data_IF_436840840145
#
_entry.id   IF_436840840145
#
_cell.length_a   1.000
_cell.length_b   1.000
_cell.length_c   1.000
_cell.angle_alpha   90.00
_cell.angle_beta   90.00
_cell.angle_gamma   90.00
#
_symmetry.space_group_name_H-M   'P 1'
#
loop_
_entity.id
_entity.type
_entity.pdbx_description
1 polymer ?
#
# COMPACT_ATOMS: atom_id res chain seq x y z
N UNK A 1 4.11 -0.96 34.66
CA UNK A 1 4.23 -0.44 33.36
C UNK A 1 3.25 -1.97 32.91
N UNK A 2 3.01 -2.53 32.28
CA UNK A 2 2.29 -3.97 31.28
C UNK A 2 2.68 -4.91 31.60
N UNK A 3 3.59 -4.94 30.73
CA UNK A 3 5.17 -6.33 31.69
C UNK A 3 4.90 -6.75 32.94
N UNK A 4 5.23 -5.36 34.27
CA UNK A 4 5.01 -5.50 35.56
C UNK A 4 3.51 -6.16 36.05
N UNK A 5 2.62 -6.12 35.23
CA UNK A 5 1.33 -6.59 35.35
C UNK A 5 0.62 -7.72 34.67
N UNK A 6 1.49 -8.72 33.86
CA UNK A 6 1.26 -9.41 32.70
C UNK A 6 -0.21 -9.10 31.67
N UNK A 7 -0.12 -7.62 31.41
CA UNK A 7 -1.20 -6.75 30.25
C UNK A 7 -0.37 -7.41 29.32
N UNK A 8 -1.30 -8.05 28.07
CA UNK A 8 -0.92 -7.91 26.83
C UNK A 8 -1.27 -6.40 26.28
N UNK A 9 -0.17 -6.09 25.46
CA UNK A 9 -0.21 -5.09 24.98
C UNK A 9 -0.06 -4.90 23.38
N UNK A 10 -0.45 -3.64 22.84
CA UNK A 10 -0.11 -3.47 21.14
C UNK A 10 0.24 -2.09 20.90
N UNK A 11 0.92 -1.24 19.96
CA UNK A 11 1.38 -0.47 19.92
C UNK A 11 0.40 -0.01 18.91
N UNK A 12 -0.21 1.54 18.40
CA UNK A 12 -1.22 1.98 17.47
C UNK A 12 -0.85 3.39 17.13
N UNK A 13 -0.53 3.34 16.06
CA UNK A 13 -0.48 4.63 15.01
C UNK A 13 -1.96 5.24 14.16
N UNK A 14 -1.97 4.29 13.02
CA UNK A 14 -2.67 4.60 12.33
C UNK A 14 -4.22 3.23 12.10
N UNK A 15 -4.01 2.35 12.66
CA UNK A 15 -4.67 1.19 12.41
C UNK A 15 -4.68 0.23 11.73
N UNK A 16 -3.73 0.87 10.64
CA UNK A 16 -3.71 0.16 9.18
C UNK A 16 -3.58 -1.29 8.75
N UNK A 17 -3.43 -1.74 10.43
CA UNK A 17 -2.85 -3.39 10.71
C UNK A 17 -3.63 -4.66 10.18
N UNK A 18 -3.50 -5.22 9.12
CA UNK A 18 -4.18 -5.71 8.09
C UNK A 18 -4.30 -7.42 8.62
N UNK A 19 -3.46 -7.86 9.22
CA UNK A 19 -3.92 -9.29 10.11
C UNK A 19 -4.56 -9.96 11.02
N UNK A 20 -5.30 -10.87 10.79
CA UNK A 20 -6.63 -11.58 11.55
C UNK A 20 -6.15 -11.56 12.88
N UNK A 21 -4.96 -11.45 13.45
CA UNK A 21 -4.00 -11.68 14.71
C UNK A 21 -4.48 -10.17 15.57
N UNK A 22 -4.25 -9.39 14.84
CA UNK A 22 -4.27 -7.97 15.39
C UNK A 22 -5.92 -7.64 15.42
N UNK A 23 -6.79 -8.15 14.46
CA UNK A 23 -8.05 -8.06 15.30
C UNK A 23 -9.11 -8.77 16.39
N UNK A 24 -8.43 -9.61 16.83
CA UNK A 24 -8.68 -10.65 17.69
C UNK A 24 -7.82 -10.02 19.16
N UNK A 25 -6.91 -8.84 19.11
CA UNK A 25 -5.91 -8.56 19.99
C UNK A 25 -6.95 -8.01 21.39
N UNK A 26 -7.04 -8.28 22.78
CA UNK A 26 -7.69 -8.35 23.57
C UNK A 26 -6.56 -7.63 24.52
N UNK A 27 -6.54 -6.52 25.12
CA UNK A 27 -5.56 -6.02 25.87
C UNK A 27 -5.06 -4.25 25.67
N UNK A 28 -3.89 -3.84 26.23
CA UNK A 28 -3.68 -2.29 26.62
C UNK A 28 -3.08 -1.65 24.82
N UNK A 29 -3.88 -0.56 24.63
CA UNK A 29 -3.30 0.16 22.88
C UNK A 29 -2.66 1.12 23.87
N UNK A 30 -1.48 1.37 23.16
CA UNK A 30 -0.46 2.61 23.29
C UNK A 30 -0.67 2.88 21.81
N UNK A 31 -1.30 4.55 22.04
CA UNK A 31 -1.39 5.12 20.83
C UNK A 31 -0.64 6.36 20.90
N UNK A 32 0.10 6.05 19.89
CA UNK A 32 1.61 7.08 19.38
C UNK A 32 0.89 8.32 18.46
N UNK A 33 -0.22 8.93 18.73
CA UNK A 33 -0.64 9.55 17.68
C UNK A 33 -0.20 11.35 18.02
N UNK A 34 0.60 11.27 19.61
CA UNK A 34 1.25 12.46 19.88
C UNK A 34 2.54 12.66 19.43
N UNK A 35 3.31 11.84 19.12
CA UNK A 35 4.73 11.10 18.59
C UNK A 35 4.59 11.80 16.83
N UNK A 36 4.44 13.11 16.95
CA UNK A 36 4.43 13.18 15.36
C UNK A 36 5.19 14.10 14.71
N UNK A 37 6.37 14.26 15.33
CA UNK A 37 7.98 15.51 15.10
C UNK A 37 8.08 15.01 14.04
N UNK A 38 8.77 15.36 13.04
CA UNK A 38 9.84 15.27 12.06
C UNK A 38 10.67 16.40 12.04
N UNK A 39 12.17 15.96 12.28
CA UNK A 39 13.47 16.60 12.19
C UNK A 39 14.21 16.50 10.90
N UNK A 40 13.80 17.60 9.99
CA UNK A 40 14.97 17.38 8.86
C UNK A 40 16.75 17.71 9.77
N UNK A 41 17.20 16.38 9.28
CA UNK A 41 18.52 16.76 9.94
C UNK A 41 19.62 17.46 8.86
N UNK A 42 20.63 17.41 9.67
CA UNK A 42 21.87 19.03 9.62
C UNK A 42 22.44 18.48 8.12
N UNK A 43 21.92 19.19 6.70
CA UNK A 43 22.52 19.07 5.52
C UNK A 43 21.30 18.37 4.54
N UNK A 44 20.36 17.90 5.28
CA UNK A 44 19.03 17.68 3.97
C UNK A 44 18.88 16.17 3.48
N UNK A 45 20.02 15.45 4.20
CA UNK A 45 20.07 14.12 3.41
C UNK A 45 19.10 13.00 4.32
N UNK A 46 18.72 13.33 5.64
CA UNK A 46 17.74 12.58 6.17
C UNK A 46 16.96 13.04 6.92
N UNK A 47 15.93 12.51 7.50
CA UNK A 47 14.97 13.35 8.58
C UNK A 47 14.53 11.91 9.71
N UNK A 48 14.37 12.34 10.42
CA UNK A 48 14.31 11.66 11.58
C UNK A 48 12.55 12.32 11.93
N UNK A 49 12.04 11.03 11.92
CA UNK A 49 10.07 10.61 12.01
C UNK A 49 10.07 10.09 13.11
N UNK A 50 9.11 10.78 14.53
CA UNK A 50 8.47 9.75 15.59
C UNK A 50 6.89 9.43 14.98
N UNK A 51 7.26 7.93 15.96
CA UNK A 51 6.68 6.86 15.91
C UNK A 51 4.65 7.27 15.19
N UNK A 52 4.07 8.02 15.50
CA UNK A 52 2.60 8.50 15.29
C UNK A 52 2.71 9.27 13.79
N UNK A 53 3.54 9.44 13.11
CA UNK A 53 4.06 10.25 11.54
C UNK A 53 2.91 8.92 10.98
N UNK A 54 2.46 9.86 9.62
CA UNK A 54 1.85 8.94 8.79
C UNK A 54 1.58 9.42 7.00
N UNK A 55 1.58 8.84 6.29
CA UNK A 55 2.55 9.59 5.36
C UNK A 55 1.64 10.63 4.63
N UNK A 56 0.44 11.19 4.72
CA UNK A 56 -0.39 12.47 4.14
C UNK A 56 0.47 13.47 4.91
N UNK A 57 0.96 13.25 6.10
CA UNK A 57 1.54 14.13 6.97
C UNK A 57 2.98 14.62 6.71
N UNK A 58 3.80 13.61 6.30
CA UNK A 58 5.01 13.24 6.19
C UNK A 58 5.03 14.03 4.71
N UNK A 59 4.37 13.56 3.69
CA UNK A 59 4.01 13.69 2.35
C UNK A 59 4.32 15.56 2.12
N UNK A 60 3.32 16.26 3.16
CA UNK A 60 2.98 17.42 3.10
C UNK A 60 4.22 18.41 3.31
N UNK A 61 4.52 17.95 4.58
CA UNK A 61 5.59 18.94 5.63
C UNK A 61 6.99 18.67 4.86
N UNK A 62 7.07 17.03 3.93
CA UNK A 62 8.78 17.57 3.19
C UNK A 62 8.82 18.07 1.79
N UNK A 63 7.08 18.13 1.37
CA UNK A 63 7.08 19.18 -0.12
C UNK A 63 6.81 20.61 -0.22
N UNK A 64 6.47 21.12 1.56
CA UNK A 64 6.72 22.37 1.99
C UNK A 64 8.18 22.77 1.97
N UNK A 65 8.96 21.61 2.68
CA UNK A 65 10.76 22.11 2.64
C UNK A 65 11.30 21.48 1.42
N UNK A 66 10.46 21.44 0.44
CA UNK A 66 11.42 21.66 -0.58
C UNK A 66 12.23 19.78 -0.57
N UNK A 67 11.67 18.76 -0.27
CA UNK A 67 11.95 17.31 -0.06
C UNK A 67 10.48 16.21 -0.66
N UNK A 68 11.37 15.27 -0.91
CA UNK A 68 10.34 14.33 -0.64
C UNK A 68 11.10 13.15 -0.24
N UNK A 69 10.52 11.91 -0.07
CA UNK A 69 10.84 10.13 0.38
C UNK A 69 9.84 9.12 0.19
N UNK A 70 10.38 8.12 0.04
CA UNK A 70 9.68 6.62 0.05
C UNK A 70 8.16 6.41 0.88
N UNK A 71 7.14 6.69 0.79
CA UNK A 71 6.04 6.74 1.32
C UNK A 71 5.00 5.08 0.88
N UNK A 72 4.47 4.79 1.45
CA UNK A 72 3.06 4.15 0.57
C UNK A 72 2.15 5.23 0.02
N UNK A 73 1.27 4.85 -0.74
CA UNK A 73 0.46 5.35 -1.83
C UNK A 73 -0.95 5.70 -1.21
N UNK A 74 -1.41 5.67 0.30
CA UNK A 74 -2.32 5.52 1.24
C UNK A 74 -2.24 6.83 1.98
N UNK A 75 -2.43 7.56 2.30
CA UNK A 75 -1.70 9.17 3.04
C UNK A 75 -2.54 8.96 4.16
N UNK A 76 -3.58 7.81 4.41
CA UNK A 76 -4.27 8.05 5.77
C UNK A 76 -3.04 6.52 6.84
N UNK A 77 -2.24 5.69 6.31
CA UNK A 77 -1.36 4.42 6.28
C UNK A 77 -0.14 5.32 7.60
N UNK A 78 0.23 5.12 8.47
CA UNK A 78 1.50 5.02 9.53
C UNK A 78 2.36 4.60 8.96
N UNK A 79 3.48 6.01 8.79
CA UNK A 79 4.84 5.33 8.81
C UNK A 79 5.55 4.97 9.46
N UNK A 80 5.13 3.83 10.57
CA UNK A 80 5.62 3.19 11.21
C UNK A 80 5.37 1.31 10.99
N UNK A 81 7.11 1.05 10.45
CA UNK A 81 7.13 -0.67 10.58
C UNK A 81 7.83 -0.71 11.93
N UNK A 82 7.89 -2.38 11.97
CA UNK A 82 8.93 -2.56 13.33
C UNK A 82 10.13 -2.15 14.37
N UNK A 83 9.80 -2.43 15.32
CA UNK A 83 10.91 -2.42 16.47
C UNK A 83 11.09 -2.15 17.52
N UNK A 84 11.32 -2.89 18.86
CA UNK A 84 11.95 -2.92 20.25
C UNK A 84 13.47 -2.47 20.95
N UNK A 85 12.90 -1.94 22.01
CA UNK A 85 13.79 -2.12 22.95
C UNK A 85 12.89 -3.43 24.02
N UNK A 86 13.19 -4.46 24.65
CA UNK A 86 13.07 -5.59 25.22
C UNK A 86 13.42 -5.49 26.32
N UNK A 87 13.24 -4.42 27.69
CA UNK A 87 13.40 -4.21 29.00
C UNK A 87 12.70 -3.26 29.57
N UNK A 88 12.24 -2.29 28.91
CA UNK A 88 11.75 -0.74 29.03
C UNK A 88 13.11 0.43 29.24
N UNK A 89 14.34 -0.11 28.39
CA UNK A 89 15.39 0.90 28.29
C UNK A 89 14.70 1.27 26.73
N UNK A 90 15.13 2.56 26.16
CA UNK A 90 15.29 2.95 24.96
C UNK A 90 16.90 2.68 24.44
N UNK A 91 16.55 1.71 23.43
CA UNK A 91 18.14 1.31 22.61
C UNK A 91 17.93 2.17 20.98
N UNK A 92 19.34 2.61 20.92
CA UNK A 92 19.25 3.48 19.62
C UNK A 92 19.73 1.69 18.72
N UNK A 93 18.98 1.57 17.45
CA UNK A 93 19.33 0.85 16.45
C UNK A 93 20.27 1.18 15.35
N UNK A 94 21.27 0.38 14.63
CA UNK A 94 21.57 1.30 14.00
C UNK A 94 23.19 0.25 13.07
N UNK A 95 23.26 0.49 12.00
CA UNK A 95 24.82 -0.12 11.52
C UNK A 95 25.51 -0.53 12.01
N UNK A 96 25.45 0.00 13.07
CA UNK A 96 27.14 -0.11 14.29
C UNK A 96 27.07 -0.52 15.60
N UNK A 97 25.66 -0.91 15.89
CA UNK A 97 25.07 -1.54 16.67
C UNK A 97 23.29 -1.24 17.05
N UNK A 98 23.12 -3.49 17.41
CA UNK A 98 22.24 -4.11 17.32
C UNK A 98 22.05 -4.05 15.24
N UNK A 99 22.95 -4.46 14.68
CA UNK A 99 22.76 -4.60 13.23
C UNK A 99 21.99 -5.85 13.32
N UNK A 100 21.83 -6.90 13.52
CA UNK A 100 21.22 -7.73 13.43
C UNK A 100 19.63 -7.82 13.84
N UNK A 101 19.06 -6.52 14.66
CA UNK A 101 18.14 -6.04 14.99
C UNK A 101 17.64 -5.25 13.67
N UNK A 102 18.66 -4.51 13.85
CA UNK A 102 18.35 -3.32 12.41
C UNK A 102 17.60 -3.97 11.08
N UNK A 103 18.41 -5.03 10.85
CA UNK A 103 18.03 -6.20 9.90
C UNK A 103 16.36 -6.94 9.95
N UNK A 104 16.45 -7.04 11.08
CA UNK A 104 14.92 -7.68 11.35
C UNK A 104 14.10 -6.41 11.37
N UNK A 105 14.14 -5.32 12.00
CA UNK A 105 13.47 -4.24 11.49
C UNK A 105 13.03 -3.91 10.06
N UNK A 106 13.85 -3.69 9.47
CA UNK A 106 13.65 -3.26 7.74
C UNK A 106 13.11 -5.02 7.26
N UNK A 107 11.67 -5.20 7.71
CA UNK A 107 10.81 -5.72 7.17
C UNK A 107 9.64 -7.11 7.92
N UNK A 108 10.71 -7.46 9.04
CA UNK A 108 9.84 -8.50 10.18
C UNK A 108 8.40 -8.10 10.60
N UNK A 109 7.89 -7.47 10.46
CA UNK A 109 6.48 -6.65 10.71
C UNK A 109 6.57 -5.90 12.49
N UNK A 110 5.55 -5.56 13.23
CA UNK A 110 5.65 -5.02 14.50
C UNK A 110 6.39 -6.04 15.82
N UNK A 111 6.50 -7.59 15.55
CA UNK A 111 6.86 -8.71 16.15
C UNK A 111 8.35 -8.16 16.61
N UNK A 112 9.08 -7.17 16.36
CA UNK A 112 10.42 -6.84 16.71
C UNK A 112 9.76 -5.33 17.63
N UNK A 113 8.82 -4.69 17.67
CA UNK A 113 8.43 -4.25 18.67
C UNK A 113 8.62 -2.17 18.59
N UNK A 114 8.49 -1.18 19.03
CA UNK A 114 7.22 -0.40 19.68
C UNK A 114 8.90 0.43 19.11
N UNK A 115 8.42 1.38 18.01
CA UNK A 115 9.77 2.50 17.38
C UNK A 115 9.37 3.70 17.96
N UNK A 116 9.94 4.43 18.78
CA UNK A 116 9.35 5.73 19.05
C UNK A 116 9.92 7.08 18.05
N UNK A 117 10.82 5.97 17.23
CA UNK A 117 11.34 7.20 16.24
C UNK A 117 12.15 6.49 15.28
N UNK A 118 12.34 7.03 13.70
CA UNK A 118 12.96 6.15 12.77
C UNK A 118 14.07 7.29 12.14
N UNK A 119 15.38 6.95 11.82
CA UNK A 119 15.42 7.99 10.25
C UNK A 119 15.74 7.35 9.40
N UNK A 120 15.30 8.07 8.21
CA UNK A 120 15.12 7.79 7.20
C UNK A 120 15.49 8.96 5.95
N UNK A 121 16.03 8.60 4.85
CA UNK A 121 16.39 9.24 3.47
C UNK A 121 15.40 9.87 2.86
N UNK A 122 15.47 11.07 2.90
CA UNK A 122 14.95 12.34 1.99
C UNK A 122 15.83 12.93 0.99
N UNK A 123 15.21 13.21 0.15
CA UNK A 123 15.80 13.46 -1.28
C UNK A 123 15.43 15.27 -1.68
N UNK A 124 16.06 15.92 -2.12
CA UNK A 124 15.43 16.54 -2.44
C UNK A 124 14.41 16.67 -4.00
N UNK A 125 13.18 17.85 -3.99
CA UNK A 125 12.07 18.27 -4.53
C UNK A 125 12.84 18.59 -6.00
N UNK A 126 12.87 17.87 -6.86
CA UNK A 126 13.33 18.10 -8.58
C UNK A 126 12.36 18.57 -9.43
N UNK A 127 10.83 18.84 -9.06
CA UNK A 127 10.67 19.15 -10.08
C UNK A 127 9.16 19.71 -9.06
N UNK A 128 8.42 20.55 -9.65
CA UNK A 128 6.80 21.39 -9.17
C UNK A 128 5.71 21.03 -9.10
N UNK A 129 5.47 20.05 -10.25
CA UNK A 129 4.31 19.13 -10.63
C UNK A 129 4.04 17.57 -10.59
N UNK A 130 3.54 16.88 -10.44
CA UNK A 130 3.62 15.84 -10.60
C UNK A 130 2.37 15.59 -11.75
N UNK A 131 2.82 14.65 -12.85
CA UNK A 131 1.34 14.33 -13.60
C UNK A 131 0.55 12.74 -13.29
N UNK A 132 -0.81 13.40 -12.94
CA UNK A 132 -1.41 11.87 -12.92
C UNK A 132 -2.67 12.00 -13.95
N UNK A 133 -2.97 10.66 -14.54
CA UNK A 133 -4.03 10.54 -15.30
C UNK A 133 -4.61 8.97 -14.73
N UNK A 134 -6.13 9.11 -14.53
CA UNK A 134 -6.72 8.13 -14.20
C UNK A 134 -7.64 7.55 -15.34
N UNK A 135 -7.78 6.28 -15.21
CA UNK A 135 -8.94 6.00 -16.56
C UNK A 135 -9.86 5.00 -15.89
N UNK A 136 -11.09 4.90 -16.53
CA UNK A 136 -12.00 3.76 -16.36
C UNK A 136 -12.22 3.20 -17.20
N UNK A 137 -11.84 2.03 -17.75
CA UNK A 137 -12.98 0.66 -18.53
C UNK A 137 -13.82 -0.03 -18.53
N UNK A 138 -14.43 0.07 -19.58
CA UNK A 138 -15.36 -1.58 -19.10
C UNK A 138 -14.56 -2.72 -19.48
N UNK A 139 -14.98 -3.85 -18.48
CA UNK A 139 -14.80 -5.09 -18.67
C UNK A 139 -14.32 -5.62 -19.76
N UNK A 140 -14.84 -5.16 -21.21
CA UNK A 140 -14.18 -5.83 -22.65
C UNK A 140 -13.14 -5.39 -22.84
N UNK A 141 -12.00 -4.52 -22.05
CA UNK A 141 -10.69 -3.74 -22.29
C UNK A 141 -10.16 -4.93 -21.29
N UNK A 142 -10.14 -5.84 -20.51
CA UNK A 142 -9.32 -5.87 -19.32
C UNK A 142 -8.32 -7.01 -20.28
N UNK A 143 -8.13 -7.72 -21.19
CA UNK A 143 -7.41 -8.58 -21.79
C UNK A 143 -6.39 -7.47 -22.30
N UNK A 144 -7.03 -6.23 -23.26
CA UNK A 144 -5.98 -5.31 -24.18
C UNK A 144 -5.11 -4.75 -22.89
N UNK A 145 -5.56 -4.21 -21.92
CA UNK A 145 -5.46 -3.86 -20.61
C UNK A 145 -3.84 -4.34 -20.03
N UNK A 146 -4.40 -5.50 -19.98
CA UNK A 146 -3.16 -6.59 -19.06
C UNK A 146 -2.30 -6.82 -20.06
N UNK A 147 -2.71 -6.78 -21.11
CA UNK A 147 -1.51 -7.14 -22.55
C UNK A 147 -0.65 -5.85 -22.61
N UNK A 148 -0.61 -4.56 -22.25
CA UNK A 148 -0.14 -3.10 -22.39
C UNK A 148 0.52 -3.17 -21.19
N UNK A 149 0.04 -3.63 -20.04
CA UNK A 149 0.78 -3.47 -18.63
C UNK A 149 2.20 -4.31 -18.92
N UNK A 150 1.76 -5.24 -19.32
CA UNK A 150 2.41 -6.22 -19.34
C UNK A 150 3.96 -5.97 -20.26
N UNK A 151 3.84 -5.36 -21.29
CA UNK A 151 4.46 -4.86 -22.25
C UNK A 151 5.68 -3.30 -21.27
N UNK A 152 4.81 -2.71 -20.87
CA UNK A 152 4.91 -1.58 -20.10
C UNK A 152 6.17 -2.55 -19.03
N UNK A 153 5.97 -2.99 -18.44
CA UNK A 153 6.39 -4.19 -17.15
C UNK A 153 7.24 -5.13 -17.75
N UNK A 154 7.72 -5.37 -18.70
CA UNK A 154 8.81 -5.83 -19.23
C UNK A 154 10.36 -5.78 -18.79
N UNK A 155 11.09 -6.38 -18.32
CA UNK A 155 12.29 -6.16 -17.36
C UNK A 155 13.80 -5.36 -18.41
N UNK A 156 12.97 -4.69 -19.59
CA UNK A 156 13.56 -3.99 -20.64
C UNK A 156 13.16 -2.24 -20.26
N UNK A 157 12.14 -2.50 -19.56
CA UNK A 157 11.08 -0.80 -19.84
C UNK A 157 10.80 -0.78 -18.50
N UNK A 158 11.69 -0.17 -17.41
CA UNK A 158 11.60 0.31 -15.93
C UNK A 158 11.66 1.96 -16.65
N UNK A 159 10.28 2.20 -15.93
CA UNK A 159 10.44 3.84 -16.39
C UNK A 159 10.82 4.42 -14.72
N UNK A 160 12.08 4.93 -14.80
CA UNK A 160 11.95 4.95 -13.35
C UNK A 160 11.56 6.24 -12.36
N UNK A 161 10.94 7.24 -13.39
CA UNK A 161 10.30 8.07 -13.22
C UNK A 161 8.82 8.09 -12.44
N UNK A 162 8.16 6.51 -13.09
CA UNK A 162 6.77 6.10 -12.36
C UNK A 162 6.50 6.18 -10.88
N UNK A 163 6.28 6.81 -10.19
CA UNK A 163 5.71 6.59 -8.80
C UNK A 163 4.78 5.43 -8.59
N UNK A 164 3.92 5.56 -8.64
CA UNK A 164 3.11 4.41 -8.53
C UNK A 164 1.68 4.10 -10.11
N UNK A 165 1.87 3.04 -10.52
CA UNK A 165 0.28 2.58 -11.64
C UNK A 165 -0.59 1.92 -10.54
N UNK A 166 -1.86 1.88 -9.78
CA UNK A 166 -2.75 1.17 -9.91
C UNK A 166 -4.09 1.01 -10.56
N UNK A 167 -4.74 -0.17 -10.34
CA UNK A 167 -6.23 -0.06 -10.58
C UNK A 167 -7.10 -1.31 -9.89
N UNK A 168 -8.13 -0.98 -9.64
CA UNK A 168 -8.94 -1.67 -8.95
C UNK A 168 -10.17 -1.66 -9.68
N UNK A 169 -10.88 -2.99 -9.52
CA UNK A 169 -11.95 -4.14 -9.81
C UNK A 169 -13.34 -3.06 -9.26
N UNK A 170 -14.00 -2.38 -9.49
CA UNK A 170 -15.29 -1.85 -8.61
C UNK A 170 -16.39 -1.58 -9.25
N UNK A 171 -17.70 -1.67 -8.86
CA UNK A 171 -18.29 -0.95 -8.91
C UNK A 171 -18.28 0.72 -9.72
N UNK A 172 -18.35 1.05 -10.54
CA UNK A 172 -18.55 2.88 -10.72
C UNK A 172 -20.05 3.00 -11.14
N UNK A 173 -21.59 3.45 -10.39
CA UNK A 173 -22.66 3.47 -11.13
C UNK A 173 -22.66 4.76 -11.64
N UNK A 174 -21.91 5.54 -11.47
CA UNK A 174 -21.64 7.23 -12.35
C UNK A 174 -21.29 7.56 -13.93
N UNK A 175 -20.43 7.08 -14.26
CA UNK A 175 -19.71 7.14 -15.63
C UNK A 175 -20.71 7.13 -16.81
N UNK A 176 -20.00 8.33 -17.39
CA UNK A 176 -20.98 8.47 -19.20
C UNK A 176 -19.62 9.39 -19.59
N UNK A 177 -18.86 8.75 -20.63
CA UNK A 177 -17.88 8.66 -21.73
C UNK A 177 -17.47 10.20 -21.75
N UNK A 178 -15.90 10.20 -21.71
CA UNK A 178 -15.28 11.38 -23.17
C UNK A 178 -13.60 10.68 -23.10
N UNK A 179 -13.04 11.15 -23.57
CA UNK A 179 -11.69 10.91 -24.17
C UNK A 179 -10.35 11.66 -24.25
N UNK A 180 -9.16 11.49 -23.77
CA UNK A 180 -8.36 11.04 -25.29
C UNK A 180 -7.01 11.34 -25.15
N UNK A 181 -5.73 10.57 -25.76
CA UNK A 181 -4.30 10.35 -26.00
C UNK A 181 -3.43 10.22 -24.47
N UNK A 182 -2.79 9.07 -25.13
CA UNK A 182 -2.37 8.19 -26.45
C UNK A 182 -2.04 6.61 -26.01
N UNK A 183 -1.23 5.92 -25.16
CA UNK A 183 -0.74 5.02 -24.89
C UNK A 183 -1.95 3.89 -24.32
N UNK A 184 -2.24 4.10 -23.31
CA UNK A 184 -3.34 3.10 -22.69
C UNK A 184 -4.80 3.82 -23.23
N UNK A 185 -4.65 4.98 -24.04
CA UNK A 185 -5.69 5.86 -24.88
C UNK A 185 -6.20 5.01 -25.66
N UNK A 186 -5.00 4.10 -26.76
CA UNK A 186 -5.93 3.27 -27.69
C UNK A 186 -6.68 2.22 -27.56
N UNK A 187 -7.11 2.17 -25.61
CA UNK A 187 -8.02 1.33 -25.46
C UNK A 187 -8.96 2.63 -25.04
N UNK A 188 -10.02 2.47 -25.56
CA UNK A 188 -11.11 3.86 -25.39
C UNK A 188 -11.85 3.44 -23.99
N UNK A 189 -11.63 4.73 -23.35
CA UNK A 189 -12.04 4.69 -21.74
C UNK A 189 -13.47 4.90 -21.82
N UNK A 190 -14.20 4.56 -20.66
CA UNK A 190 -15.39 5.19 -20.70
C UNK A 190 -15.07 6.42 -19.75
N UNK A 191 -14.18 6.80 -19.02
CA UNK A 191 -13.74 8.42 -18.93
C UNK A 191 -12.48 8.22 -18.48
N UNK A 192 -11.29 9.78 -18.99
CA UNK A 192 -10.47 9.93 -18.40
C UNK A 192 -10.39 11.26 -17.75
N UNK A 193 -9.67 11.25 -16.81
CA UNK A 193 -9.21 12.45 -15.28
C UNK A 193 -7.70 12.57 -15.53
N UNK A 194 -6.87 13.49 -15.97
CA UNK A 194 -5.75 14.03 -15.76
C UNK A 194 -5.30 15.21 -15.07
N UNK A 195 -4.22 15.94 -14.83
CA UNK A 195 -3.88 17.30 -14.27
C UNK A 195 -2.13 17.23 -13.88
N UNK A 196 -1.87 18.26 -13.67
CA UNK A 196 -0.64 18.35 -12.94
C UNK A 196 -1.18 18.74 -11.42
N UNK A 197 -0.83 18.24 -10.36
CA UNK A 197 -0.58 18.64 -8.74
C UNK A 197 0.67 18.59 -8.47
N UNK A 198 1.00 19.09 -6.97
CA UNK A 198 2.55 19.10 -6.09
C UNK A 198 2.09 17.66 -5.73
N UNK A 199 3.43 16.98 -5.37
CA UNK A 199 3.35 15.49 -4.83
C UNK A 199 2.52 14.76 -3.85
N UNK A 200 1.98 16.39 -3.23
CA UNK A 200 1.39 16.08 -1.80
C UNK A 200 -0.32 16.15 -2.09
N UNK A 201 -0.40 16.64 -3.50
CA UNK A 201 -1.97 16.23 -4.22
C UNK A 201 -2.28 15.01 -4.85
N UNK A 202 -1.15 13.95 -4.97
CA UNK A 202 -1.50 13.27 -5.77
C UNK A 202 -1.83 11.91 -5.01
N UNK A 203 -2.11 11.66 -3.77
CA UNK A 203 -2.99 10.46 -3.04
C UNK A 203 -4.59 11.40 -3.66
N UNK A 204 -4.87 12.21 -2.95
CA UNK A 204 -6.19 12.57 -3.88
C UNK A 204 -6.97 12.65 -5.03
N UNK A 205 -5.87 13.16 -5.77
CA UNK A 205 -5.79 13.14 -7.11
C UNK A 205 -5.96 11.70 -7.99
N UNK A 206 -5.68 10.59 -7.28
CA UNK A 206 -5.58 9.11 -7.79
C UNK A 206 -6.86 8.41 -6.34
N UNK A 207 -7.45 8.89 -5.55
CA UNK A 207 -8.31 8.36 -4.61
C UNK A 207 -7.47 7.58 -3.85
N UNK A 208 -6.38 7.58 -3.05
CA UNK A 208 -5.61 7.49 -2.01
C UNK A 208 -5.50 7.93 -0.98
N UNK A 209 -6.17 9.40 -0.98
CA UNK A 209 -5.64 10.36 0.24
C UNK A 209 -6.91 10.49 1.26
N UNK A 210 -6.43 11.56 2.46
CA UNK A 210 -6.75 11.08 3.52
C UNK A 210 -8.50 10.81 3.84
N UNK A 211 -9.79 11.48 2.82
CA UNK A 211 -11.36 11.56 3.37
C UNK A 211 -11.41 10.42 1.51
N UNK A 212 -10.47 9.71 1.23
CA UNK A 212 -10.95 9.33 -0.59
C UNK A 212 -11.45 7.53 0.34
N UNK A 213 -11.99 6.33 -0.36
CA UNK A 213 -12.93 5.15 0.48
C UNK A 213 -11.88 4.49 0.41
N UNK A 214 -10.61 4.57 0.23
CA UNK A 214 -9.40 3.61 0.83
C UNK A 214 -9.08 3.75 2.17
N UNK A 215 -9.30 5.17 2.86
CA UNK A 215 -8.84 5.66 4.03
C UNK A 215 -10.33 5.50 5.21
N UNK A 216 -11.44 5.40 4.39
CA UNK A 216 -12.82 5.13 4.82
C UNK A 216 -12.42 4.60 5.94
N UNK A 217 -13.18 4.45 7.48
CA UNK A 217 -13.49 4.53 8.50
C UNK A 217 -14.70 3.95 9.11
N UNK A 218 -15.52 2.75 9.84
CA UNK A 218 -16.15 2.51 10.14
C UNK A 218 -16.56 0.74 9.33
N UNK A 219 -16.00 0.26 8.48
CA UNK A 219 -16.08 -1.26 7.29
C UNK A 219 -15.23 -1.89 8.17
N UNK A 220 -15.70 -3.42 8.02
CA UNK A 220 -14.96 -4.71 8.28
C UNK A 220 -14.24 -4.86 6.89
N UNK A 221 -12.93 -5.55 7.27
CA UNK A 221 -11.78 -5.67 5.73
C UNK A 221 -11.61 -7.13 6.12
N UNK A 222 -11.32 -7.63 4.98
CA UNK A 222 -10.83 -8.86 5.01
C UNK A 222 -9.99 -9.24 3.79
N UNK A 223 -8.49 -9.10 4.06
CA UNK A 223 -7.68 -8.99 3.35
C UNK A 223 -6.97 -10.36 2.83
N UNK A 224 -6.00 -10.03 1.45
CA UNK A 224 -5.58 -10.99 0.83
C UNK A 224 -4.71 -10.56 -0.11
N UNK A 225 -3.58 -10.94 -0.40
CA UNK A 225 -2.70 -10.26 -0.76
C UNK A 225 -1.46 -11.54 -1.39
N UNK A 226 -0.88 -11.27 -3.23
CA UNK A 226 -0.43 -11.29 -3.66
C UNK A 226 0.98 -10.72 -4.40
N UNK A 227 2.35 -11.20 -4.44
CA UNK A 227 3.63 -10.98 -5.54
C UNK A 227 3.67 -11.57 -6.74
N UNK A 228 3.74 -11.20 -7.56
CA UNK A 228 3.43 -11.57 -9.24
C UNK A 228 5.00 -10.61 -9.63
N UNK A 229 5.30 -11.35 -10.82
CA UNK A 229 6.25 -10.33 -11.62
C UNK A 229 5.80 -10.62 -13.53
N UNK A 230 3.98 -11.16 -13.79
CA UNK A 230 3.74 -11.05 -14.54
C UNK A 230 1.87 -11.11 -14.38
N UNK A 231 1.58 -9.77 -15.27
CA UNK A 231 -0.12 -10.19 -15.02
C UNK A 231 -0.49 -11.20 -16.22
N UNK A 232 -1.41 -12.57 -15.50
CA UNK A 232 -1.41 -13.66 -15.77
C UNK A 232 -3.14 -13.06 -16.86
N UNK A 233 -3.18 -12.97 -17.83
CA UNK A 233 -4.04 -12.33 -17.87
C UNK A 233 -5.55 -13.09 -18.16
N UNK A 234 -5.38 -14.53 -18.52
CA UNK A 234 -6.62 -15.79 -18.13
C UNK A 234 -6.46 -15.66 -16.91
N UNK A 235 -5.83 -15.25 -15.58
CA UNK A 235 -6.27 -15.69 -14.01
C UNK A 235 -7.01 -14.25 -13.74
N UNK A 236 -6.63 -13.39 -14.34
CA UNK A 236 -7.08 -11.90 -14.11
C UNK A 236 -8.77 -11.64 -14.39
N UNK A 237 -9.13 -12.37 -15.44
CA UNK A 237 -10.15 -12.68 -16.32
C UNK A 237 -11.06 -13.74 -14.90
N UNK A 238 -10.55 -14.56 -14.58
CA UNK A 238 -11.14 -15.61 -13.81
C UNK A 238 -11.56 -14.77 -12.57
N UNK A 239 -10.82 -14.08 -11.71
CA UNK A 239 -10.69 -12.95 -10.30
C UNK A 239 -11.97 -12.05 -11.06
N UNK A 240 -12.11 -11.43 -12.04
CA UNK A 240 -13.26 -10.44 -12.52
C UNK A 240 -14.01 -10.70 -12.58
N UNK A 241 -14.37 -12.10 -13.28
CA UNK A 241 -15.60 -12.52 -13.64
C UNK A 241 -16.61 -13.39 -12.03
N UNK A 242 -14.89 -13.89 -10.81
CA UNK A 242 -15.45 -14.27 -9.90
C UNK A 242 -15.77 -13.65 -8.57
N UNK A 243 -15.09 -12.09 -9.00
CA UNK A 243 -15.50 -10.58 -8.35
C UNK A 243 -16.93 -10.29 -8.61
N UNK A 244 -17.23 -10.09 -10.05
CA UNK A 244 -18.62 -9.80 -10.35
C UNK A 244 -19.85 -10.93 -9.83
N UNK A 245 -19.39 -11.84 -9.94
CA UNK A 245 -20.28 -13.02 -9.32
C UNK A 245 -20.86 -12.78 -7.43
N UNK A 246 -19.46 -12.29 -7.08
CA UNK A 246 -19.39 -12.68 -5.12
C UNK A 246 -20.28 -11.03 -5.28
N UNK A 247 -20.40 -10.21 -5.48
CA UNK A 247 -21.34 -8.88 -5.35
C UNK A 247 -22.30 -9.04 -5.76
N UNK A 248 -22.79 -10.07 -7.21
CA UNK A 248 -24.44 -10.09 -7.26
C UNK A 248 -25.02 -11.01 -6.21
N UNK A 249 -24.30 -11.87 -5.79
CA UNK A 249 -24.99 -12.56 -4.59
C UNK A 249 -25.13 -12.26 -3.38
N UNK A 250 -24.10 -11.08 -3.29
CA UNK A 250 -23.96 -10.78 -1.59
C UNK A 250 -23.65 -8.71 -1.71
N UNK A 251 -24.78 -8.32 -2.45
CA UNK A 251 -24.83 -6.74 -2.71
C UNK A 251 -23.99 -5.94 -1.35
N UNK A 252 -24.32 -6.62 0.11
CA UNK A 252 -23.26 -5.91 1.29
C UNK A 252 -22.00 -5.41 0.68
N UNK A 253 -21.70 -6.52 -0.12
CA UNK A 253 -20.25 -6.49 -0.48
C UNK A 253 -19.19 -5.62 -1.73
N UNK A 254 -20.14 -5.03 -2.25
CA UNK A 254 -19.93 -4.17 -3.60
C UNK A 254 -19.22 -3.37 -3.59
N UNK A 255 -18.68 -2.47 -2.25
CA UNK A 255 -17.85 -1.90 -2.60
C UNK A 255 -16.38 -2.25 -1.71
N UNK A 256 -16.50 -3.70 -2.00
CA UNK A 256 -14.65 -4.33 -2.12
C UNK A 256 -14.20 -4.17 -3.15
N UNK A 257 -12.49 -4.11 -3.16
CA UNK A 257 -11.80 -4.17 -4.28
C UNK A 257 -10.85 -5.44 -4.44
N UNK A 258 -11.03 -5.19 -6.01
CA UNK A 258 -9.26 -6.32 -6.50
C UNK A 258 -8.30 -5.05 -6.88
N UNK A 259 -7.13 -4.65 -5.87
CA UNK A 259 -6.50 -3.51 -6.46
C UNK A 259 -5.04 -4.41 -7.17
N UNK A 260 -4.75 -3.88 -7.98
CA UNK A 260 -3.63 -4.31 -8.86
C UNK A 260 -2.26 -3.09 -8.81
N UNK A 261 -1.11 -3.52 -8.17
CA UNK A 261 -0.52 -2.68 -8.05
C UNK A 261 1.09 -2.83 -8.68
N UNK A 262 1.47 -1.64 -9.31
CA UNK A 262 2.77 -1.92 -10.51
C UNK A 262 3.67 -0.52 -9.91
N UNK A 263 4.58 -0.62 -9.76
CA UNK A 263 5.81 0.71 -9.69
C UNK A 263 6.86 0.43 -10.04
N UNK A 264 7.91 1.51 -10.03
CA UNK A 264 9.37 1.50 -10.71
C UNK A 264 9.81 0.88 -9.83
N UNK A 265 10.34 -0.66 -10.22
CA UNK A 265 11.35 -1.33 -9.14
C UNK A 265 12.87 -1.51 -9.49
N UNK A 266 12.88 0.14 -10.20
CA UNK A 266 14.65 -0.05 -10.04
C UNK A 266 15.45 0.48 -8.60
N UNK A 267 15.18 1.07 -8.04
CA UNK A 267 15.05 1.42 -6.62
C UNK A 267 15.22 0.00 -5.50
N UNK A 268 13.97 -0.87 -5.48
CA UNK A 268 14.11 -1.98 -5.26
C UNK A 268 15.20 -2.43 -5.36
N UNK A 269 15.22 -2.76 -6.76
CA UNK A 269 16.37 -4.14 -7.05
C UNK A 269 17.92 -3.90 -7.02
N UNK A 270 17.54 -2.10 -6.69
CA UNK A 270 19.10 -2.12 -6.41
C UNK A 270 19.97 -2.18 -5.10
N UNK A 271 19.06 -2.85 -4.16
CA UNK A 271 19.75 -3.09 -3.06
C UNK A 271 19.05 -4.74 -2.63
N UNK A 272 20.64 -5.14 -1.73
CA UNK A 272 20.97 -6.69 -2.31
C UNK A 272 19.86 -7.58 -1.16
N UNK A 273 18.82 -8.39 -1.44
CA UNK A 273 18.06 -9.36 -0.98
C UNK A 273 18.44 -9.53 0.44
N UNK A 274 19.62 -9.30 1.15
CA UNK A 274 20.19 -9.74 1.89
C UNK A 274 20.59 -8.74 3.12
N UNK A 275 20.24 -7.87 3.13
CA UNK A 275 20.47 -6.75 3.78
C UNK A 275 19.23 -6.31 4.85
N UNK A 276 18.13 -7.17 4.40
CA UNK A 276 16.88 -7.03 5.40
C UNK A 276 15.95 -8.28 5.44
N UNK A 277 15.14 -8.24 6.31
CA UNK A 277 14.34 -9.31 6.54
C UNK A 277 13.39 -9.50 5.57
N UNK A 278 13.01 -8.35 4.77
CA UNK A 278 11.90 -8.57 3.40
C UNK A 278 12.97 -8.84 2.01
N UNK A 279 12.71 -10.31 1.87
CA UNK A 279 14.04 -10.62 0.76
C UNK A 279 13.78 -10.13 -1.16
N UNK A 280 12.33 -10.32 -1.26
CA UNK A 280 11.79 -9.99 -2.47
C UNK A 280 12.33 -8.72 -3.14
N UNK A 281 13.13 -8.90 -4.00
CA UNK A 281 13.62 -7.70 -4.97
C UNK A 281 13.28 -8.01 -6.26
N UNK A 282 13.06 -9.31 -6.97
CA UNK A 282 12.83 -9.54 -8.53
C UNK A 282 11.43 -9.43 -8.52
N UNK A 283 10.97 -9.79 -7.55
CA UNK A 283 9.00 -9.42 -7.40
C UNK A 283 8.91 -8.07 -7.75
N UNK A 284 7.58 -7.79 -8.44
CA UNK A 284 7.74 -6.63 -9.25
C UNK A 284 6.28 -5.54 -9.18
N UNK A 285 5.17 -6.77 -9.09
CA UNK A 285 3.51 -6.49 -8.98
C UNK A 285 2.95 -7.04 -8.22
N UNK A 286 2.19 -6.20 -7.35
CA UNK A 286 1.49 -7.00 -6.37
C UNK A 286 -0.33 -6.79 -6.65
N UNK A 287 -0.92 -8.04 -6.09
CA UNK A 287 -2.20 -7.46 -6.09
C UNK A 287 -2.72 -7.82 -4.26
N UNK A 288 -3.82 -7.04 -3.83
CA UNK A 288 -4.44 -6.84 -3.12
C UNK A 288 -6.01 -6.57 -2.94
N UNK A 289 -6.66 -8.03 -2.65
CA UNK A 289 -8.02 -8.29 -2.64
C UNK A 289 -8.17 -7.57 -1.18
N UNK A 290 -8.92 -6.50 -0.83
CA UNK A 290 -10.06 -5.84 0.08
C UNK A 290 -11.29 -6.33 -0.02
N UNK A 291 -11.75 -7.11 0.93
CA UNK A 291 -12.95 -7.51 1.08
C UNK A 291 -14.27 -6.07 2.12
N UNK A 292 -15.25 -5.37 1.32
CA UNK A 292 -15.17 -4.48 2.39
C UNK A 292 -16.37 -4.58 2.40
N UNK A 293 -17.02 -4.39 4.28
CA UNK A 293 -18.47 -4.58 4.44
C UNK A 293 -18.74 -3.91 5.91
N UNK A 294 -20.28 -3.42 5.70
CA UNK A 294 -20.49 -2.30 6.77
C UNK A 294 -20.11 -3.78 7.96
N UNK A 295 -20.01 -3.56 9.80
CA UNK A 295 -19.89 -4.07 10.62
C UNK A 295 -20.90 -5.56 10.82
N UNK A 296 -20.56 -6.92 10.24
CA UNK A 296 -20.94 -7.99 10.35
C UNK A 296 -20.46 -9.20 10.15
N UNK A 297 -20.44 -9.12 11.54
CA UNK A 297 -19.71 -10.77 11.65
C UNK A 297 -20.23 -12.00 11.19
N UNK A 298 -21.92 -12.32 10.45
CA UNK A 298 -22.36 -13.38 9.68
C UNK A 298 -21.36 -13.17 8.02
N UNK A 299 -20.70 -11.79 7.62
CA UNK A 299 -20.53 -12.11 6.51
C UNK A 299 -18.48 -12.48 6.80
N UNK A 300 -18.33 -12.72 7.40
CA UNK A 300 -16.68 -12.64 7.75
C UNK A 300 -16.27 -14.12 7.41
N UNK A 301 -16.68 -15.16 7.36
CA UNK A 301 -16.69 -16.93 6.38
C UNK A 301 -16.51 -16.14 5.22
N UNK A 302 -17.66 -15.44 4.55
CA UNK A 302 -17.77 -15.41 2.92
C UNK A 302 -16.90 -14.78 2.79
N UNK A 303 -16.43 -13.24 3.33
CA UNK A 303 -15.37 -12.89 2.68
C UNK A 303 -14.20 -13.62 3.13
N UNK A 304 -13.84 -14.35 3.92
CA UNK A 304 -12.75 -14.86 3.91
C UNK A 304 -12.94 -15.68 2.91
N UNK A 305 -13.54 -16.87 2.79
CA UNK A 305 -13.43 -18.03 1.59
C UNK A 305 -13.22 -17.00 0.47
N UNK A 306 -13.63 -15.87 0.08
CA UNK A 306 -13.64 -15.36 -1.18
C UNK A 306 -12.12 -14.40 -1.39
N UNK A 307 -11.59 -13.86 -0.35
CA UNK A 307 -10.48 -13.61 -0.05
C UNK A 307 -9.42 -14.75 -0.38
N UNK A 308 -9.84 -16.10 -0.11
CA UNK A 308 -9.06 -16.82 -0.19
C UNK A 308 -9.02 -17.21 -2.09
N UNK A 309 -9.90 -17.07 -2.26
CA UNK A 309 -10.06 -17.94 -3.77
C UNK A 309 -9.44 -17.08 -4.65
N UNK A 310 -10.06 -15.95 -4.70
CA UNK A 310 -8.30 -14.55 -5.11
C UNK A 310 -7.44 -15.06 -5.23
N UNK A 311 -6.99 -15.09 -3.68
CA UNK A 311 -5.51 -15.47 -3.45
C UNK A 311 -4.83 -16.92 -4.12
N UNK A 312 -5.65 -17.93 -4.53
CA UNK A 312 -5.48 -19.21 -4.91
C UNK A 312 -5.60 -19.20 -6.79
N UNK A 313 -6.77 -18.94 -6.95
CA UNK A 313 -6.70 -18.36 -8.24
C UNK A 313 -5.26 -17.58 -8.90
N UNK A 314 -5.26 -16.43 -8.48
CA UNK A 314 -3.65 -16.08 -8.76
C UNK A 314 -2.50 -16.80 -8.48
N UNK A 315 -2.63 -17.53 -7.14
CA UNK A 315 -1.30 -18.11 -7.08
C UNK A 315 -1.45 -19.63 -7.50
N UNK A 316 -2.48 -20.28 -8.23
CA UNK A 316 -2.28 -21.50 -9.30
C UNK A 316 -1.54 -21.39 -10.37
N UNK A 317 -1.18 -20.04 -11.02
CA UNK A 317 -0.01 -20.03 -12.10
C UNK A 317 0.99 -19.42 -12.19
N UNK A 318 1.46 -18.62 -10.77
CA UNK A 318 2.95 -18.42 -10.24
C UNK A 318 4.21 -19.25 -10.94
N UNK A 319 3.78 -20.46 -10.28
CA UNK A 319 4.66 -21.82 -9.90
C UNK A 319 4.05 -23.05 -11.35
N UNK A 320 5.22 -23.04 -12.14
CA UNK A 320 5.33 -24.08 -13.51
C UNK A 320 5.17 -25.75 -12.77
#
# INVERSE_FOLDING_TARGET
MPNANSIPFLTVNKAHGLTATLGRFNGLQLDMGLLRNIDIQRGGKTAIFQGGTFDGQVIDYLWDKGYVTTTGSCACVGMLGPGLGGDGSAITVSENSHSDLLWAMKGAGHNFGIVTSFELKIYPRLVDTWYYRNYVWKQDKLETLFGELNKLHSNTSHIRELAVNYGTYGVNASISSTEYFEAFDRIPAESVEDGNVPYSGIPDATGTGLDQPLCAKGYEHVHSTNYLNVWNITTLREVYDLFQSKITEQPLLRDSIVMLEDYSTVGVRAVDSRTSAFPWRDRALLTVTAINFPPNSSLDAYATEWANQNKDLINKRIWP
#
